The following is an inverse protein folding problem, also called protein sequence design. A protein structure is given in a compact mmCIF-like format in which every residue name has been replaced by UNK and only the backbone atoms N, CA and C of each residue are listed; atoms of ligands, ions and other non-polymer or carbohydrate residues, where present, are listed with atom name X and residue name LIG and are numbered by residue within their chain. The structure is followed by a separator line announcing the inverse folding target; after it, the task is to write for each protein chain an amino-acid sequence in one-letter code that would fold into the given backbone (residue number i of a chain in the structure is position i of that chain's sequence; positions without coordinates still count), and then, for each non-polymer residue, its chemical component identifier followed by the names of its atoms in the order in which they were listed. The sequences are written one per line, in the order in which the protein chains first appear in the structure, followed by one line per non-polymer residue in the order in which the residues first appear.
data_IF_589971067128
#
_entry.id   IF_589971067128
#
_cell.length_a   1.000
_cell.length_b   1.000
_cell.length_c   1.000
_cell.angle_alpha   90.00
_cell.angle_beta   90.00
_cell.angle_gamma   90.00
#
_symmetry.space_group_name_H-M   'P 1'
#
loop_
_entity.id
_entity.type
_entity.pdbx_description
1 polymer ?
#
# COMPACT_ATOMS: atom_id res chain seq x y z
N UNK A 1 -2.37 55.71 22.70
CA UNK A 1 -1.74 54.71 23.24
C UNK A 1 -1.63 53.20 22.83
N UNK A 2 -0.64 52.52 22.77
CA UNK A 2 -0.57 51.09 22.61
C UNK A 2 -1.35 50.57 23.39
N UNK A 3 -1.38 49.09 22.53
CA UNK A 3 -0.85 48.00 23.44
C UNK A 3 -1.07 46.65 22.01
N UNK A 4 -0.53 46.27 21.31
CA UNK A 4 -0.36 44.99 20.71
C UNK A 4 0.10 44.01 21.39
N UNK A 5 -0.89 42.63 21.52
CA UNK A 5 -0.54 41.40 21.75
C UNK A 5 -1.20 40.54 20.94
N UNK A 6 -0.74 39.59 19.70
CA UNK A 6 0.11 38.54 19.61
C UNK A 6 -0.70 37.22 19.95
N UNK A 7 -1.56 36.95 18.94
CA UNK A 7 -1.55 35.52 18.20
C UNK A 7 -1.70 34.20 18.97
N UNK A 8 -2.50 33.17 18.21
CA UNK A 8 -2.83 31.55 18.65
C UNK A 8 -3.53 31.38 17.55
N UNK A 9 -2.74 31.03 16.41
CA UNK A 9 -3.55 29.81 15.31
C UNK A 9 -3.63 28.38 16.14
N UNK A 10 -4.36 28.02 16.24
CA UNK A 10 -4.90 26.98 16.59
C UNK A 10 -5.25 25.83 15.53
N UNK A 11 -4.59 25.11 14.62
CA UNK A 11 -5.03 24.36 13.61
C UNK A 11 -6.15 23.54 14.05
N UNK A 12 -7.02 23.41 13.18
CA UNK A 12 -8.34 22.37 13.03
C UNK A 12 -7.89 21.11 12.32
N UNK A 13 -7.10 20.27 12.86
CA UNK A 13 -7.30 18.62 12.50
C UNK A 13 -8.52 18.51 12.11
N UNK A 14 -8.63 18.27 11.26
CA UNK A 14 -10.09 17.62 10.36
C UNK A 14 -9.86 16.13 10.86
N UNK A 15 -11.04 15.39 11.97
CA UNK A 15 -10.50 14.13 12.27
C UNK A 15 -12.01 13.51 11.28
N UNK A 16 -11.64 12.72 9.74
CA UNK A 16 -12.43 12.32 9.15
C UNK A 16 -12.18 10.83 9.63
N UNK A 17 -13.25 10.75 11.21
CA UNK A 17 -13.57 9.32 11.63
C UNK A 17 -14.60 8.46 10.82
N UNK A 18 -14.43 8.01 9.65
CA UNK A 18 -15.49 7.29 9.17
C UNK A 18 -15.85 5.72 10.13
N UNK A 19 -17.07 5.99 10.86
CA UNK A 19 -17.75 5.06 11.83
C UNK A 19 -18.25 4.06 11.00
N UNK A 20 -17.80 2.73 11.22
CA UNK A 20 -18.94 1.92 10.67
C UNK A 20 -18.49 0.72 12.13
N UNK A 21 -19.77 0.78 12.85
CA UNK A 21 -19.95 0.04 13.62
C UNK A 21 -20.05 -1.20 13.54
N UNK A 22 -19.21 -2.49 14.10
CA UNK A 22 -19.99 -4.12 14.09
C UNK A 22 -18.88 -4.38 15.66
N UNK A 23 -19.58 -5.06 16.45
CA UNK A 23 -19.57 -5.35 17.80
C UNK A 23 -18.18 -5.88 18.13
N UNK A 24 -17.81 -5.61 19.58
CA UNK A 24 -16.76 -7.01 19.91
C UNK A 24 -17.45 -8.40 20.28
N UNK A 25 -16.82 -8.65 19.54
CA UNK A 25 -16.44 -10.89 19.42
C UNK A 25 -15.36 -10.63 20.02
N UNK A 26 -14.54 -10.97 20.61
CA UNK A 26 -13.41 -11.41 21.25
C UNK A 26 -13.38 -12.59 19.55
N UNK A 27 -11.84 -12.64 19.23
CA UNK A 27 -11.82 -13.83 18.41
C UNK A 27 -11.31 -14.89 19.43
N UNK A 28 -12.14 -16.31 19.07
CA UNK A 28 -12.05 -17.72 19.22
C UNK A 28 -10.75 -18.42 19.32
N UNK A 29 -9.83 -18.00 18.68
CA UNK A 29 -8.80 -18.75 17.52
C UNK A 29 -7.80 -17.81 18.78
N UNK A 30 -6.76 -18.75 18.90
CA UNK A 30 -5.32 -18.32 19.66
C UNK A 30 -4.77 -17.00 18.83
N UNK A 31 -4.02 -16.05 19.13
CA UNK A 31 -3.56 -15.46 18.63
C UNK A 31 -1.96 -15.95 17.44
N UNK A 32 -2.45 -16.05 16.54
CA UNK A 32 -1.14 -16.54 15.45
C UNK A 32 0.16 -15.60 15.90
N UNK A 33 1.09 -16.31 15.59
CA UNK A 33 3.10 -15.59 15.82
C UNK A 33 2.78 -14.17 15.10
N UNK A 34 2.88 -12.93 15.35
CA UNK A 34 3.20 -11.47 14.41
C UNK A 34 4.43 -11.77 14.20
N UNK A 35 4.82 -11.11 13.42
CA UNK A 35 5.99 -10.41 12.94
C UNK A 35 6.30 -9.33 13.94
N UNK A 36 7.34 -9.14 14.66
CA UNK A 36 7.65 -7.99 15.36
C UNK A 36 7.44 -6.74 15.05
N UNK A 37 6.74 -6.01 15.41
CA UNK A 37 6.52 -4.41 14.96
C UNK A 37 5.09 -4.08 13.91
N UNK A 38 4.09 -5.40 13.95
CA UNK A 38 3.18 -5.46 12.68
C UNK A 38 1.99 -5.43 13.83
N UNK A 39 1.04 -4.74 14.33
CA UNK A 39 -0.42 -5.18 14.95
C UNK A 39 -1.07 -5.60 13.88
N UNK A 40 -1.23 -6.62 13.87
CA UNK A 40 -2.20 -7.66 12.58
C UNK A 40 -3.39 -7.97 14.24
N UNK A 41 -4.56 -7.44 13.42
CA UNK A 41 -6.01 -7.75 13.92
C UNK A 41 -6.76 -8.31 12.83
N UNK A 42 -7.24 -9.97 12.85
CA UNK A 42 -8.07 -10.89 12.17
C UNK A 42 -9.43 -10.20 12.56
N UNK A 43 -10.00 -9.74 11.74
CA UNK A 43 -11.20 -9.71 11.56
C UNK A 43 -12.21 -10.73 11.28
N UNK A 44 -11.99 -11.47 10.16
CA UNK A 44 -12.16 -12.70 10.32
C UNK A 44 -11.08 -13.85 9.51
N UNK A 45 -11.63 -15.00 9.51
CA UNK A 45 -10.08 -16.18 9.17
C UNK A 45 -10.71 -17.31 8.78
N UNK A 46 -11.10 -17.80 8.00
CA UNK A 46 -11.68 -18.77 7.25
C UNK A 46 -10.77 -19.66 6.38
N UNK A 47 -11.06 -20.90 6.65
CA UNK A 47 -9.67 -21.97 6.38
C UNK A 47 -10.99 -22.77 5.30
N UNK A 48 -10.85 -23.57 3.91
CA UNK A 48 -11.03 -24.40 3.49
C UNK A 48 -10.29 -25.52 2.91
N UNK A 49 -10.45 -26.64 2.84
CA UNK A 49 -9.75 -27.73 1.96
C UNK A 49 -10.02 -27.71 0.82
N UNK A 50 -9.52 -27.47 -0.26
CA UNK A 50 -9.93 -27.57 -1.67
C UNK A 50 -8.63 -28.84 -2.66
N UNK A 51 -9.11 -29.13 -3.49
CA UNK A 51 -8.10 -30.91 -3.95
C UNK A 51 -7.07 -30.57 -2.89
N UNK A 52 -7.39 -30.97 -1.97
CA UNK A 52 -6.32 -31.71 -0.75
C UNK A 52 -5.57 -30.48 -0.53
N UNK A 53 -5.48 -29.19 -0.86
CA UNK A 53 -4.91 -28.20 -0.03
C UNK A 53 -5.95 -27.12 0.75
N UNK A 54 -4.94 -26.82 1.81
CA UNK A 54 -5.91 -25.89 2.85
C UNK A 54 -5.60 -24.44 2.00
N UNK A 55 -7.19 -23.72 2.13
CA UNK A 55 -6.70 -22.48 1.18
C UNK A 55 -7.42 -21.74 2.66
N UNK A 56 -7.06 -20.38 2.70
CA UNK A 56 -6.90 -19.44 3.57
C UNK A 56 -7.87 -18.14 3.00
N UNK A 57 -9.21 -17.67 3.56
CA UNK A 57 -9.65 -16.12 3.25
C UNK A 57 -9.56 -15.63 4.74
N UNK A 58 -9.40 -14.26 4.57
CA UNK A 58 -9.04 -13.31 6.25
C UNK A 58 -9.41 -12.11 5.37
N UNK A 59 -9.83 -11.18 6.25
CA UNK A 59 -10.03 -9.67 6.40
C UNK A 59 -9.13 -8.90 7.78
N UNK A 60 -9.06 -8.40 7.90
CA UNK A 60 -7.64 -7.74 9.00
C UNK A 60 -7.32 -6.36 8.64
N UNK A 61 -7.47 -5.79 9.70
CA UNK A 61 -7.03 -4.44 10.48
C UNK A 61 -5.26 -4.54 10.95
N UNK A 62 -4.95 -3.68 10.28
CA UNK A 62 -3.48 -3.32 10.72
C UNK A 62 -3.04 -1.91 10.98
N UNK A 63 -2.43 -2.15 11.85
CA UNK A 63 -1.57 -0.79 12.42
C UNK A 63 -0.05 -0.95 12.28
N UNK A 64 0.57 -0.08 11.17
CA UNK A 64 1.91 -0.04 10.85
C UNK A 64 2.77 1.33 10.92
N UNK A 65 3.82 1.20 11.53
CA UNK A 65 4.61 2.36 12.19
C UNK A 65 6.04 2.81 10.55
N UNK A 66 5.64 3.37 10.21
CA UNK A 66 6.15 3.71 9.28
C UNK A 66 7.12 4.31 9.06
N UNK A 67 8.51 4.29 8.79
CA UNK A 67 9.47 5.49 8.70
C UNK A 67 9.97 6.18 7.49
N UNK A 68 10.18 7.33 7.38
CA UNK A 68 10.14 8.13 5.79
C UNK A 68 11.82 7.64 5.41
N UNK A 69 11.62 6.90 4.05
CA UNK A 69 12.28 6.76 2.79
C UNK A 69 12.88 8.10 2.33
N UNK A 70 13.84 8.34 2.14
CA UNK A 70 14.73 9.17 0.94
C UNK A 70 15.08 8.00 -0.41
N UNK A 71 14.01 7.67 -1.29
CA UNK A 71 14.77 6.92 -2.59
C UNK A 71 15.68 7.56 -2.74
N UNK A 72 17.06 6.95 -3.04
CA UNK A 72 18.38 6.99 -3.87
C UNK A 72 18.48 6.49 -5.02
N UNK A 73 17.36 5.11 -5.39
CA UNK A 73 17.35 4.91 -7.09
C UNK A 73 16.34 5.88 -7.67
N UNK A 74 17.11 6.53 -8.41
CA UNK A 74 16.65 7.29 -9.76
C UNK A 74 15.73 7.12 -10.50
N UNK A 75 15.63 5.73 -11.08
CA UNK A 75 14.97 5.05 -11.72
C UNK A 75 13.16 4.66 -11.03
N UNK A 76 13.61 4.62 -10.12
CA UNK A 76 12.36 3.82 -9.03
C UNK A 76 11.39 5.22 -8.22
N UNK A 77 12.83 6.38 -8.27
CA UNK A 77 11.37 7.63 -8.17
C UNK A 77 10.94 8.30 -9.54
N UNK A 78 11.66 8.33 -10.79
CA UNK A 78 11.20 9.01 -11.92
C UNK A 78 9.90 7.87 -12.27
N UNK A 79 10.27 6.28 -11.80
CA UNK A 79 8.60 5.45 -12.26
C UNK A 79 7.45 6.12 -11.12
N UNK A 80 7.72 6.41 -9.84
CA UNK A 80 6.93 6.95 -9.14
C UNK A 80 5.96 7.81 -9.15
N UNK A 81 7.10 9.12 -9.63
CA UNK A 81 6.83 10.48 -9.64
C UNK A 81 5.93 10.55 -10.86
N UNK A 82 6.77 10.17 -12.04
CA UNK A 82 6.27 10.51 -13.43
C UNK A 82 5.50 9.79 -14.23
N UNK A 83 5.39 8.23 -13.68
CA UNK A 83 4.53 7.50 -14.42
C UNK A 83 3.18 7.53 -13.60
N UNK A 84 3.70 6.00 -12.08
CA UNK A 84 2.34 5.58 -11.68
C UNK A 84 2.22 6.96 -11.12
N UNK A 85 2.60 8.38 -10.29
CA UNK A 85 1.50 9.52 -10.05
C UNK A 85 0.45 9.52 -11.43
N UNK A 86 1.19 9.80 -12.40
CA UNK A 86 0.13 10.38 -13.36
C UNK A 86 -0.96 9.36 -13.54
N UNK A 87 -0.80 8.33 -13.28
CA UNK A 87 -1.94 7.19 -13.59
C UNK A 87 -2.72 7.75 -12.27
N UNK A 88 -2.23 7.50 -11.25
CA UNK A 88 -2.99 7.93 -10.06
C UNK A 88 -4.09 8.94 -10.39
N UNK A 89 -3.34 9.85 -10.16
CA UNK A 89 -3.96 11.41 -10.22
C UNK A 89 -5.22 11.25 -12.20
N UNK A 90 -5.24 10.30 -12.98
CA UNK A 90 -6.32 10.14 -13.95
C UNK A 90 -7.16 9.13 -13.26
N UNK A 91 -7.02 8.46 -12.39
CA UNK A 91 -7.94 7.60 -11.94
C UNK A 91 -8.81 8.64 -10.94
N UNK A 92 -8.08 9.46 -10.57
CA UNK A 92 -8.74 10.28 -9.20
C UNK A 92 -10.02 11.02 -10.17
N UNK A 93 -9.16 11.76 -10.93
CA UNK A 93 -9.99 12.76 -12.17
C UNK A 93 -11.53 11.96 -12.54
N UNK A 94 -11.23 10.84 -13.09
CA UNK A 94 -12.29 9.85 -13.20
C UNK A 94 -12.61 9.40 -12.29
N UNK A 95 -12.96 9.42 -10.84
CA UNK A 95 -13.80 9.21 -9.97
C UNK A 95 -13.86 7.69 -9.68
N UNK A 96 -12.52 7.22 -10.64
CA UNK A 96 -12.31 5.54 -9.31
C UNK A 96 -11.74 5.61 -8.77
N UNK A 97 -11.02 6.34 -8.42
CA UNK A 97 -10.08 6.60 -7.33
C UNK A 97 -11.32 7.51 -5.91
N UNK A 98 -12.18 6.59 -4.99
CA UNK A 98 -12.57 6.77 -4.13
C UNK A 98 -12.50 8.09 -3.05
N UNK A 99 -11.24 7.92 -2.65
CA UNK A 99 -10.65 8.64 -1.40
C UNK A 99 -9.45 9.01 -1.73
N UNK A 100 -9.52 10.50 -1.52
CA UNK A 100 -9.00 11.73 -1.68
C UNK A 100 -6.83 11.58 -1.50
N UNK A 101 -6.85 11.09 -0.36
CA UNK A 101 -5.53 10.50 0.46
C UNK A 101 -5.41 9.25 0.77
N UNK A 102 -5.54 8.06 -0.51
CA UNK A 102 -5.66 7.06 -0.49
C UNK A 102 -4.41 6.22 -0.46
N UNK A 103 -4.10 5.34 0.68
CA UNK A 103 -2.95 4.73 0.68
C UNK A 103 -2.47 3.74 -0.09
N UNK A 104 -1.10 3.72 -1.16
CA UNK A 104 -0.94 2.92 -1.67
C UNK A 104 0.29 2.02 -1.17
N UNK A 105 0.84 0.67 -1.60
CA UNK A 105 1.56 -0.38 -1.44
C UNK A 105 2.64 -0.31 -2.18
N UNK A 106 3.89 -0.75 -1.95
CA UNK A 106 4.65 -1.46 -2.91
C UNK A 106 5.19 -2.96 -2.08
N UNK A 107 4.50 -3.60 -3.21
CA UNK A 107 5.03 -4.84 -2.10
C UNK A 107 6.09 -5.77 -3.27
N UNK A 108 6.80 -7.19 -3.41
CA UNK A 108 7.39 -7.52 -3.66
C UNK A 108 6.42 -8.87 -4.60
N UNK A 109 6.28 -9.11 -6.37
CA UNK A 109 5.62 -10.29 -6.48
C UNK A 109 6.54 -11.36 -6.29
N UNK A 110 8.36 -11.64 -6.74
CA UNK A 110 9.06 -12.40 -6.38
C UNK A 110 10.03 -12.04 -5.50
N UNK A 111 10.54 -12.82 -4.96
CA UNK A 111 11.72 -13.33 -4.01
C UNK A 111 12.46 -12.37 -4.89
N UNK A 112 13.23 -12.23 -6.13
CA UNK A 112 14.18 -11.33 -6.34
C UNK A 112 14.21 -9.74 -6.64
N UNK A 113 13.39 -9.13 -6.16
CA UNK A 113 12.75 -7.70 -5.98
C UNK A 113 12.93 -7.07 -7.44
N UNK A 114 12.89 -8.18 -8.40
CA UNK A 114 12.65 -7.51 -9.76
C UNK A 114 11.49 -7.17 -10.14
N UNK A 115 10.28 -7.78 -9.69
CA UNK A 115 9.14 -7.95 -10.21
C UNK A 115 8.33 -7.15 -8.88
N UNK A 116 7.62 -5.63 -8.77
CA UNK A 116 7.05 -4.94 -7.71
C UNK A 116 5.75 -5.08 -8.15
N UNK A 117 4.96 -4.77 -7.07
CA UNK A 117 3.33 -4.62 -6.91
C UNK A 117 3.33 -2.63 -6.81
N UNK A 118 2.55 -1.94 -7.27
CA UNK A 118 1.99 -0.35 -6.41
C UNK A 118 0.56 -0.90 -6.49
N UNK A 119 0.29 -1.08 -5.08
CA UNK A 119 -1.40 -1.10 -5.37
C UNK A 119 -1.97 -0.31 -4.05
N UNK A 120 -3.39 -0.29 -4.07
CA UNK A 120 -4.09 0.13 -2.75
C UNK A 120 -4.52 -1.40 -1.81
N UNK A 121 -4.79 -0.97 -0.59
CA UNK A 121 -4.53 -2.34 0.24
C UNK A 121 -5.35 -3.66 0.50
N UNK A 122 -6.71 -3.01 -0.83
CA UNK A 122 -7.61 -4.71 -1.44
C UNK A 122 -7.12 -5.13 -2.23
N UNK A 123 -6.04 -4.74 -2.68
CA UNK A 123 -5.60 -5.78 -4.05
C UNK A 123 -3.59 -5.92 -3.72
N UNK A 124 -3.32 -6.05 -2.33
CA UNK A 124 -2.00 -6.46 -2.04
C UNK A 124 -2.35 -8.56 -2.64
N UNK A 125 -3.02 -8.88 -2.83
CA UNK A 125 -3.17 -10.11 -2.60
C UNK A 125 -2.61 -11.30 -2.07
N UNK A 126 -1.81 -10.84 -0.90
CA UNK A 126 -1.11 -11.02 -0.16
C UNK A 126 -1.65 -11.82 1.29
N UNK A 127 -1.23 -12.65 1.92
CA UNK A 127 -1.12 -12.99 3.57
C UNK A 127 -0.37 -11.69 4.21
N UNK A 128 -1.54 -11.28 5.33
CA UNK A 128 -0.82 -10.24 6.77
C UNK A 128 0.64 -10.93 7.06
N UNK A 129 0.88 -12.29 7.68
CA UNK A 129 2.24 -12.70 8.31
C UNK A 129 2.90 -12.45 7.08
N UNK A 130 2.74 -12.53 5.78
CA UNK A 130 4.16 -12.20 4.72
C UNK A 130 4.40 -10.65 4.39
N UNK A 131 3.76 -9.90 4.74
CA UNK A 131 3.71 -8.43 4.47
C UNK A 131 5.02 -8.09 5.88
N UNK A 132 5.68 -6.99 5.53
CA UNK A 132 6.54 -6.40 6.54
C UNK A 132 6.34 -4.97 6.39
N UNK A 133 5.85 -3.85 6.36
CA UNK A 133 5.93 -2.64 6.17
C UNK A 133 6.53 -1.62 7.10
N UNK A 134 7.87 -1.31 6.27
CA UNK A 134 8.99 -0.67 7.70
C UNK A 134 8.90 1.18 7.31
N UNK A 135 8.74 1.21 6.14
CA UNK A 135 8.88 2.32 5.12
C UNK A 135 7.76 2.96 4.51
N UNK A 136 8.04 4.60 4.60
CA UNK A 136 6.87 4.93 3.57
C UNK A 136 7.97 6.31 2.68
N UNK A 137 7.44 6.55 1.76
CA UNK A 137 7.78 7.87 0.61
C UNK A 137 6.43 8.38 0.01
N UNK A 138 6.43 9.77 -0.16
CA UNK A 138 5.58 10.31 -1.04
C UNK A 138 5.61 10.49 -2.26
N UNK A 139 4.76 10.31 -2.64
CA UNK A 139 4.56 10.88 -4.60
C UNK A 139 3.19 11.97 -4.46
N UNK A 140 3.62 13.04 -4.88
CA UNK A 140 2.79 14.11 -4.86
C UNK A 140 1.94 14.09 -3.31
N UNK A 141 0.23 13.76 -3.33
CA UNK A 141 0.15 13.99 -1.91
C UNK A 141 -0.34 12.90 -1.71
N UNK A 142 0.10 11.52 -2.77
CA UNK A 142 -0.17 9.87 -1.88
C UNK A 142 1.10 9.42 -1.09
N UNK A 143 0.64 8.34 -0.32
CA UNK A 143 1.92 7.80 0.71
C UNK A 143 2.00 6.59 0.16
N UNK A 144 3.21 5.98 0.02
CA UNK A 144 3.18 4.94 -0.58
C UNK A 144 3.98 3.86 0.48
N UNK A 145 3.20 2.77 1.28
CA UNK A 145 3.96 2.10 2.09
C UNK A 145 4.74 0.90 1.41
N UNK A 146 5.74 0.88 2.24
CA UNK A 146 6.73 0.39 1.44
C UNK A 146 7.16 -1.02 2.19
N UNK A 147 7.71 -2.26 1.54
CA UNK A 147 7.72 -3.53 2.01
C UNK A 147 9.00 -3.41 2.84
N UNK A 148 9.34 -3.89 3.81
CA UNK A 148 10.99 -4.47 4.19
C UNK A 148 11.80 -5.13 3.75
N UNK A 149 11.87 -5.52 2.73
CA UNK A 149 12.70 -6.15 1.64
C UNK A 149 13.20 -5.27 0.42
N UNK A 150 12.03 -4.43 0.44
CA UNK A 150 12.31 -3.51 -1.07
C UNK A 150 12.44 -2.21 -0.02
N UNK A 151 12.29 -1.63 0.96
CA UNK A 151 12.88 -0.59 1.42
C UNK A 151 14.46 -0.58 1.56
N UNK A 152 14.64 -1.53 2.10
CA UNK A 152 16.46 -1.50 2.45
C UNK A 152 17.51 -1.48 0.88
N UNK A 153 16.49 -1.57 -0.63
CA UNK A 153 18.00 -1.30 -1.44
C UNK A 153 16.96 0.05 -2.25
N UNK A 154 16.07 0.17 -1.84
CA UNK A 154 15.28 1.78 -2.50
C UNK A 154 16.00 2.99 -1.72
N UNK A 155 16.32 3.16 -0.60
CA UNK A 155 16.79 4.19 -0.16
C UNK A 155 17.49 4.12 1.20
N UNK A 156 17.30 5.35 1.84
CA UNK A 156 18.17 5.68 2.98
C UNK A 156 16.41 6.06 4.36
N UNK A 157 16.81 5.80 5.08
CA UNK A 157 15.71 5.81 5.91
C UNK A 157 15.57 6.88 6.82
N UNK A 158 15.10 8.68 6.52
CA UNK A 158 15.08 9.64 7.52
C UNK A 158 14.17 9.29 8.92
N UNK A 159 14.24 10.16 10.01
CA UNK A 159 14.01 10.64 10.86
C UNK A 159 12.64 10.62 11.43
N UNK A 160 11.91 11.01 9.98
CA UNK A 160 10.43 11.26 10.50
C UNK A 160 9.68 9.96 10.49
N UNK A 161 8.89 9.70 11.22
CA UNK A 161 8.02 8.21 11.30
C UNK A 161 6.18 8.83 10.99
N UNK A 162 5.73 7.94 11.06
CA UNK A 162 4.25 8.07 10.52
C UNK A 162 3.56 6.61 11.00
N UNK A 163 2.08 6.60 11.17
CA UNK A 163 1.58 5.34 11.63
C UNK A 163 0.71 5.40 10.37
N UNK A 164 0.84 4.39 9.95
CA UNK A 164 -0.59 3.79 8.94
C UNK A 164 -1.62 2.92 9.46
N UNK A 165 -2.87 3.20 9.46
CA UNK A 165 -4.27 2.45 9.16
C UNK A 165 -4.75 2.14 8.77
N UNK A 166 -4.88 0.61 8.34
CA UNK A 166 -5.37 0.06 6.93
C UNK A 166 -6.30 -1.40 7.15
N UNK A 167 -7.28 -1.65 6.09
CA UNK A 167 -7.57 -2.69 6.77
C UNK A 167 -7.80 -3.48 5.18
N UNK A 168 -7.44 -4.71 4.94
CA UNK A 168 -7.36 -5.73 3.52
C UNK A 168 -7.88 -7.19 3.92
N UNK A 169 -8.46 -7.32 2.46
CA UNK A 169 -8.78 -8.89 2.79
C UNK A 169 -7.43 -9.91 1.50
N UNK A 170 -8.03 -10.90 2.01
CA UNK A 170 -7.16 -11.48 0.91
C UNK A 170 -7.76 -13.65 0.85
N UNK A 171 -8.29 -14.01 0.04
CA UNK A 171 -9.23 -14.86 -0.38
C UNK A 171 -8.31 -15.58 -1.54
N UNK A 172 -8.01 -16.76 -1.06
CA UNK A 172 -7.32 -17.89 -1.68
C UNK A 172 -8.25 -19.01 -2.32
N UNK A 173 -9.30 -18.71 -1.80
CA UNK A 173 -10.78 -19.61 -2.20
C UNK A 173 -11.28 -19.18 -3.33
N UNK A 174 -11.05 -17.69 -3.35
CA UNK A 174 -11.72 -17.38 -4.78
C UNK A 174 -10.87 -16.81 -6.06
N UNK A 175 -9.77 -17.14 -6.28
CA UNK A 175 -8.80 -16.59 -7.25
C UNK A 175 -8.95 -17.25 -8.49
N UNK A 176 -8.88 -16.31 -9.29
CA UNK A 176 -8.67 -15.23 -9.57
C UNK A 176 -9.43 -13.98 -9.98
N UNK A 177 -8.70 -12.81 -9.25
CA UNK A 177 -9.49 -11.46 -9.53
C UNK A 177 -9.27 -11.00 -11.02
N UNK A 178 -10.33 -11.06 -12.17
CA UNK A 178 -9.34 -10.28 -13.42
C UNK A 178 -9.28 -9.01 -13.41
N UNK A 179 -7.96 -8.87 -13.84
CA UNK A 179 -7.76 -7.20 -13.73
C UNK A 179 -8.57 -6.32 -12.65
N UNK A 180 -7.13 -6.43 -11.86
CA UNK A 180 -7.24 -5.13 -10.20
C UNK A 180 -7.36 -4.00 -10.94
N UNK A 181 -8.13 -3.16 -10.86
CA UNK A 181 -7.73 -1.91 -11.46
C UNK A 181 -7.24 -0.63 -10.81
N UNK A 182 -6.35 -0.90 -9.86
CA UNK A 182 -5.82 -0.39 -8.65
C UNK A 182 -4.50 -1.23 -8.53
N UNK A 183 -3.58 -1.82 -9.28
CA UNK A 183 -2.69 -2.92 -9.38
C UNK A 183 -1.69 -2.21 -10.69
N UNK A 184 -0.44 -1.74 -10.49
CA UNK A 184 -0.03 -1.40 -11.33
C UNK A 184 1.52 -2.45 -10.94
N UNK A 185 2.52 -2.79 -11.65
CA UNK A 185 3.36 -4.13 -12.10
C UNK A 185 4.47 -3.16 -12.41
N UNK A 186 5.77 -3.08 -11.70
CA UNK A 186 6.95 -2.10 -11.95
C UNK A 186 8.06 -3.43 -12.22
N UNK A 187 8.45 -3.79 -13.44
CA UNK A 187 9.54 -4.69 -13.62
C UNK A 187 10.75 -4.57 -13.87
N UNK A 188 11.69 -4.62 -13.09
CA UNK A 188 12.79 -3.96 -13.46
C UNK A 188 13.97 -4.47 -14.68
N UNK A 189 14.44 -4.03 -15.46
CA UNK A 189 15.93 -5.04 -16.23
C UNK A 189 17.10 -5.07 -15.02
N UNK A 190 17.67 -6.38 -15.38
CA UNK A 190 18.66 -6.96 -14.95
C UNK A 190 20.20 -5.54 -14.36
N UNK A 191 19.91 -5.14 -14.95
CA UNK A 191 21.33 -3.82 -15.03
C UNK A 191 20.30 -2.73 -14.20
N UNK A 192 19.33 -2.75 -13.78
CA UNK A 192 18.48 -1.51 -13.13
C UNK A 192 18.21 -0.37 -14.08
N UNK A 193 18.97 -0.29 -14.92
CA UNK A 193 18.79 0.81 -15.89
C UNK A 193 16.81 1.55 -16.72
N UNK A 194 15.96 0.38 -16.56
CA UNK A 194 14.73 0.33 -17.58
C UNK A 194 14.16 -0.28 -16.14
N UNK A 195 12.82 0.15 -16.36
CA UNK A 195 11.58 -0.84 -16.10
C UNK A 195 10.51 -0.21 -16.72
N UNK A 196 9.86 -1.16 -16.81
CA UNK A 196 8.38 -1.70 -17.75
C UNK A 196 7.19 -1.74 -16.55
N UNK A 197 6.44 -0.74 -16.86
CA UNK A 197 5.52 -0.41 -16.06
C UNK A 197 4.04 -0.68 -16.44
N UNK A 198 3.31 -1.99 -15.65
CA UNK A 198 2.04 -2.30 -16.93
C UNK A 198 1.25 -2.28 -15.56
N UNK A 199 -0.14 -1.97 -16.33
CA UNK A 199 -1.32 -1.49 -15.56
C UNK A 199 -2.58 -0.91 -15.86
N UNK A 200 -3.76 -0.99 -15.13
CA UNK A 200 -4.50 0.31 -15.50
C UNK A 200 -3.99 1.37 -16.17
N UNK A 201 -4.45 1.76 -16.87
CA UNK A 201 -4.34 3.04 -17.80
C UNK A 201 -5.59 3.84 -17.82
N UNK A 202 -5.86 4.73 -17.52
CA UNK A 202 -6.40 6.32 -18.51
C UNK A 202 -6.94 5.44 -20.04
N UNK A 203 -8.52 5.37 -20.06
CA UNK A 203 -9.66 4.95 -20.43
C UNK A 203 -9.94 3.60 -20.06
N UNK A 204 -10.55 3.44 -18.69
CA UNK A 204 -12.35 2.56 -18.40
C UNK A 204 -11.72 1.08 -18.45
N UNK A 205 -10.76 0.38 -19.74
CA UNK A 205 -11.28 -0.82 -19.90
C UNK A 205 -10.28 -1.62 -20.69
N UNK A 206 -8.79 -0.95 -20.61
CA UNK A 206 -7.58 -1.70 -21.58
C UNK A 206 -6.63 -1.77 -20.69
N UNK A 207 -5.58 -2.42 -20.31
CA UNK A 207 -4.23 -2.07 -20.04
C UNK A 207 -3.51 -1.49 -20.70
N UNK A 208 -2.32 -1.06 -20.27
CA UNK A 208 -0.86 -0.26 -20.90
C UNK A 208 0.38 -0.68 -20.09
N UNK A 209 0.89 -0.80 -21.24
CA UNK A 209 2.80 -0.86 -20.50
C UNK A 209 3.45 0.35 -20.85
N UNK A 210 4.00 0.93 -20.19
CA UNK A 210 5.02 2.40 -20.17
C UNK A 210 6.35 1.81 -20.27
N UNK A 211 7.48 2.13 -20.66
CA UNK A 211 9.23 2.24 -20.09
C UNK A 211 9.78 3.17 -19.82
N UNK A 212 10.32 2.97 -18.67
CA UNK A 212 10.99 4.21 -18.22
C UNK A 212 12.40 3.52 -17.96
N UNK A 213 13.33 4.89 -18.08
CA UNK A 213 14.76 4.78 -18.61
C UNK A 213 15.05 5.85 -17.28
#
# INVERSE_FOLDING_TARGET
MRNIKHIGMAAVAGLIAVAAGYGRQSPSTPPRPQKAGCNIEYVYYKTKTVDGKCRESAKVQRIDTLTKLQLADSLMRKALDTDIYMRIERLRKSKYLKTPDTLFFIIPMSADLAHLAVCEAAYMGKKANDLHFTAYCKIGRYTLAIEDSIAKSLGKPLSNTTVARYSYSWDEISFPHTSDPLVWYITRDYNHVACIIFGPPMTTTSSCYSVVY
#
